data_IF_438387193448
#
_entry.id   IF_438387193448
#
_cell.length_a   1.000
_cell.length_b   1.000
_cell.length_c   1.000
_cell.angle_alpha   90.00
_cell.angle_beta   90.00
_cell.angle_gamma   90.00
#
_symmetry.space_group_name_H-M   'P 1'
#
loop_
_entity.id
_entity.type
_entity.pdbx_description
1 polymer ?
#
# COMPACT_ATOMS: atom_id res chain seq x y z
N UNK A 1 -5.86 -35.12 -33.87
CA UNK A 1 -5.49 -33.49 -32.96
C UNK A 1 -6.67 -33.50 -31.95
N UNK A 2 -6.96 -33.51 -30.44
CA UNK A 2 -7.93 -32.91 -29.55
C UNK A 2 -8.26 -31.37 -29.95
N UNK A 3 -9.45 -30.83 -30.31
CA UNK A 3 -9.43 -29.32 -29.75
C UNK A 3 -9.40 -29.13 -28.45
N UNK A 4 -8.15 -28.51 -28.24
CA UNK A 4 -8.08 -28.08 -26.40
C UNK A 4 -8.37 -26.54 -26.14
N UNK A 5 -9.94 -26.49 -26.10
CA UNK A 5 -10.55 -24.78 -25.70
C UNK A 5 -9.82 -24.50 -24.68
N UNK A 6 -9.05 -23.63 -24.61
CA UNK A 6 -8.58 -22.85 -23.64
C UNK A 6 -9.88 -21.67 -23.63
N UNK A 7 -10.75 -21.84 -22.31
CA UNK A 7 -11.71 -21.18 -22.19
C UNK A 7 -11.38 -20.27 -20.54
N UNK A 8 -10.45 -19.33 -20.90
CA UNK A 8 -9.98 -18.39 -19.34
C UNK A 8 -11.54 -18.29 -18.98
N UNK A 9 -11.43 -19.26 -18.00
CA UNK A 9 -12.34 -18.82 -16.94
C UNK A 9 -13.36 -17.60 -16.83
N UNK A 10 -13.97 -16.61 -17.31
CA UNK A 10 -14.30 -15.89 -16.87
C UNK A 10 -14.45 -15.40 -15.68
N UNK A 11 -14.50 -16.24 -14.38
CA UNK A 11 -14.28 -15.60 -13.24
C UNK A 11 -12.82 -15.55 -12.78
N UNK A 12 -11.77 -15.94 -13.55
CA UNK A 12 -10.26 -15.48 -13.37
C UNK A 12 -10.43 -13.92 -13.78
N UNK A 13 -10.89 -13.52 -15.04
CA UNK A 13 -10.61 -12.29 -15.08
C UNK A 13 -11.38 -11.35 -14.34
N UNK A 14 -12.60 -11.52 -13.75
CA UNK A 14 -13.12 -10.42 -12.73
C UNK A 14 -12.49 -10.93 -12.10
N UNK A 15 -11.69 -11.86 -11.08
CA UNK A 15 -11.14 -11.54 -10.09
C UNK A 15 -9.48 -11.10 -9.89
N UNK A 16 -8.83 -11.31 -11.45
CA UNK A 16 -7.88 -10.26 -11.84
C UNK A 16 -8.43 -8.74 -11.58
N UNK A 17 -9.35 -8.88 -12.21
CA UNK A 17 -9.96 -7.00 -12.24
C UNK A 17 -10.11 -6.64 -10.90
N UNK A 18 -10.57 -7.35 -9.69
CA UNK A 18 -11.03 -7.19 -8.38
C UNK A 18 -9.38 -7.00 -7.29
N UNK A 19 -8.57 -7.69 -8.02
CA UNK A 19 -7.46 -7.45 -7.41
C UNK A 19 -6.45 -6.26 -7.98
N UNK A 20 -6.25 -6.34 -9.25
CA UNK A 20 -5.41 -4.81 -9.71
C UNK A 20 -6.35 -3.65 -8.58
N UNK A 21 -7.46 -3.46 -8.91
CA UNK A 21 -8.29 -2.64 -7.76
C UNK A 21 -7.68 -2.59 -6.50
N UNK A 22 -7.83 -3.72 -5.76
CA UNK A 22 -7.56 -3.70 -4.37
C UNK A 22 -6.28 -3.38 -4.51
N UNK A 23 -5.12 -3.71 -5.41
CA UNK A 23 -3.81 -3.19 -5.18
C UNK A 23 -3.59 -1.80 -5.18
N UNK A 24 -4.36 -1.20 -6.10
CA UNK A 24 -4.23 0.37 -6.54
C UNK A 24 -4.68 1.42 -5.00
N UNK A 25 -5.65 0.36 -4.18
CA UNK A 25 -6.50 1.15 -3.23
C UNK A 25 -5.91 1.36 -2.67
N UNK A 26 -4.94 -0.26 -2.03
CA UNK A 26 -4.06 -0.56 -1.07
C UNK A 26 -2.83 0.91 -1.47
N UNK A 27 -2.35 0.66 -2.50
CA UNK A 27 -1.21 1.52 -2.69
C UNK A 27 -1.53 2.62 -2.76
N UNK A 28 -2.27 3.40 -3.02
CA UNK A 28 -2.74 4.96 -2.59
C UNK A 28 -2.83 4.92 -0.98
N UNK A 29 -3.97 4.29 -0.28
CA UNK A 29 -3.95 4.42 0.88
C UNK A 29 -2.27 4.19 1.86
N UNK A 30 -1.14 3.42 1.31
CA UNK A 30 -0.18 3.32 1.98
C UNK A 30 0.66 4.64 1.82
N UNK A 31 0.45 5.12 0.78
CA UNK A 31 1.61 6.31 0.03
C UNK A 31 0.95 7.45 0.98
N UNK A 32 -0.86 7.47 1.15
CA UNK A 32 -1.18 8.61 2.32
C UNK A 32 -0.57 8.30 3.29
N UNK A 33 -0.81 7.34 3.95
CA UNK A 33 -0.53 7.16 5.01
C UNK A 33 1.34 7.67 5.23
N UNK A 34 2.59 7.46 4.27
CA UNK A 34 3.56 7.17 4.14
C UNK A 34 3.91 8.87 4.41
N UNK A 35 2.91 9.51 3.53
CA UNK A 35 3.38 11.02 3.52
C UNK A 35 2.50 11.82 4.80
N UNK A 36 1.50 11.58 4.84
CA UNK A 36 1.01 11.97 6.71
C UNK A 36 2.11 11.59 7.62
N UNK A 37 2.87 10.57 7.84
CA UNK A 37 3.54 10.41 8.56
C UNK A 37 4.97 11.01 8.49
N UNK A 38 5.78 10.87 7.12
CA UNK A 38 6.40 12.17 7.06
C UNK A 38 6.30 13.61 7.09
N UNK A 39 5.16 14.04 7.83
CA UNK A 39 4.49 15.72 8.16
C UNK A 39 5.09 15.57 9.16
N UNK A 40 5.23 14.35 10.05
CA UNK A 40 4.89 14.46 11.64
C UNK A 40 6.35 14.31 11.83
N UNK A 41 7.08 14.99 13.03
CA UNK A 41 8.52 15.11 13.54
C UNK A 41 9.16 13.83 13.90
N UNK A 42 10.04 13.19 13.81
CA UNK A 42 10.52 11.70 13.74
C UNK A 42 10.72 11.31 14.91
N UNK A 43 10.78 12.42 15.66
CA UNK A 43 10.78 11.57 17.32
C UNK A 43 9.38 11.31 18.09
N UNK A 44 8.39 11.78 17.31
CA UNK A 44 7.10 11.73 17.15
C UNK A 44 6.60 10.52 16.77
N UNK A 45 7.25 10.30 15.30
CA UNK A 45 6.78 9.20 14.54
C UNK A 45 7.01 7.74 15.44
N UNK A 46 7.85 7.80 15.87
CA UNK A 46 8.92 6.66 16.59
C UNK A 46 7.73 6.03 17.55
N UNK A 47 6.63 7.21 17.82
CA UNK A 47 5.86 6.29 19.10
C UNK A 47 4.49 6.17 18.54
N UNK A 48 4.27 6.20 17.23
CA UNK A 48 3.05 5.52 16.23
C UNK A 48 2.73 4.32 16.27
N UNK A 49 1.94 3.96 16.55
CA UNK A 49 2.14 2.33 16.29
C UNK A 49 0.63 2.14 15.58
N UNK A 50 0.51 1.04 14.96
CA UNK A 50 -0.86 0.44 14.25
C UNK A 50 -1.98 0.74 14.85
N UNK A 51 -2.60 0.70 16.17
CA UNK A 51 -3.43 1.30 17.28
C UNK A 51 -3.60 3.04 17.12
N UNK A 52 -2.39 3.68 16.81
CA UNK A 52 -3.03 5.28 16.80
C UNK A 52 -2.94 5.82 15.76
N UNK A 53 -3.12 4.66 14.38
CA UNK A 53 -3.35 5.37 13.33
C UNK A 53 -4.50 4.80 12.73
N UNK A 54 -5.28 5.89 12.37
CA UNK A 54 -6.30 5.43 11.45
C UNK A 54 -6.34 5.19 10.21
N UNK A 55 -6.35 3.85 9.31
CA UNK A 55 -6.03 3.23 8.33
C UNK A 55 -7.17 2.29 7.72
N UNK A 56 -7.52 2.57 6.50
CA UNK A 56 -7.80 0.86 6.48
C UNK A 56 -7.17 -0.02 5.47
N UNK A 57 -5.54 -0.06 5.55
CA UNK A 57 -4.58 -1.14 5.65
C UNK A 57 -4.77 -2.09 6.79
N UNK A 58 -4.67 -3.19 6.55
CA UNK A 58 -4.74 -4.45 7.42
C UNK A 58 -3.66 -3.86 8.37
N UNK A 59 -3.65 -4.23 9.69
CA UNK A 59 -2.09 -4.13 10.73
C UNK A 59 -1.25 -4.29 10.35
N UNK A 60 -0.72 -5.45 9.68
CA UNK A 60 0.65 -5.99 9.28
C UNK A 60 1.38 -4.85 7.73
N UNK A 61 0.21 -4.29 7.24
CA UNK A 61 0.94 -3.07 5.93
C UNK A 61 0.92 -1.81 6.65
N UNK A 62 0.11 -1.45 7.51
CA UNK A 62 0.29 -0.42 8.25
C UNK A 62 1.77 0.15 9.15
N UNK A 63 1.58 -1.31 9.91
CA UNK A 63 3.29 -1.07 10.54
C UNK A 63 4.19 -1.36 9.55
N UNK A 64 4.68 -2.28 8.83
CA UNK A 64 5.29 -1.54 7.77
C UNK A 64 5.38 -0.35 7.01
N UNK A 65 4.31 0.27 6.98
CA UNK A 65 4.56 2.00 6.27
C UNK A 65 4.84 2.96 7.60
N UNK A 66 4.82 2.71 8.75
CA UNK A 66 5.71 3.15 9.83
C UNK A 66 6.76 2.64 10.23
N UNK A 67 6.85 1.47 10.26
CA UNK A 67 8.87 0.96 9.92
C UNK A 67 9.55 1.79 9.11
N UNK A 68 8.83 1.87 7.59
CA UNK A 68 9.78 2.53 6.28
C UNK A 68 9.73 3.60 6.98
N UNK A 69 8.99 4.45 7.15
CA UNK A 69 8.87 5.77 7.69
C UNK A 69 10.07 6.68 8.55
N UNK A 70 10.13 5.70 9.82
CA UNK A 70 11.08 5.72 10.80
C UNK A 70 12.63 5.48 10.04
N UNK A 71 12.53 4.33 9.39
CA UNK A 71 14.03 4.08 9.25
C UNK A 71 14.72 5.30 8.27
N UNK A 72 15.76 4.66 7.88
CA UNK A 72 16.85 5.82 7.34
C UNK A 72 16.60 6.00 6.08
N UNK A 73 15.88 5.99 5.29
CA UNK A 73 15.00 5.79 3.64
C UNK A 73 14.15 6.75 4.56
N UNK A 74 13.20 6.37 4.97
CA UNK A 74 12.07 7.58 5.50
C UNK A 74 12.43 8.90 6.39
N UNK A 75 14.23 9.25 6.57
CA UNK A 75 14.12 10.00 7.41
C UNK A 75 15.03 11.13 6.40
N UNK A 76 15.30 10.43 4.75
CA UNK A 76 16.23 11.24 3.81
C UNK A 76 14.84 11.66 2.82
N UNK A 77 13.32 11.09 2.86
CA UNK A 77 12.44 11.19 2.11
C UNK A 77 11.26 12.39 2.75
N UNK A 78 10.90 13.14 1.44
CA UNK A 78 10.14 14.29 1.72
C UNK A 78 9.19 13.91 1.60
N UNK A 79 8.72 13.04 0.63
CA UNK A 79 7.27 12.64 0.04
C UNK A 79 7.19 11.62 -0.76
N UNK A 80 6.75 10.59 -0.73
CA UNK A 80 6.27 9.66 -1.45
C UNK A 80 5.37 9.82 -2.49
N UNK A 81 5.78 9.23 -4.03
CA UNK A 81 4.93 9.25 -4.45
C UNK A 81 4.28 8.68 -5.39
N UNK A 82 2.83 8.42 -5.37
CA UNK A 82 2.17 7.47 -6.05
C UNK A 82 2.76 6.66 -7.26
N UNK A 83 3.03 5.62 -7.20
CA UNK A 83 3.52 4.85 -8.62
C UNK A 83 2.66 4.84 -9.81
N UNK A 84 1.14 4.61 -9.99
CA UNK A 84 0.53 5.10 -10.60
C UNK A 84 -0.14 6.17 -10.93
N UNK A 85 -0.42 7.17 -10.13
CA UNK A 85 -0.42 8.44 -10.81
C UNK A 85 0.13 8.94 -12.12
N UNK A 86 -0.65 8.75 -13.09
CA UNK A 86 -0.44 9.16 -14.14
C UNK A 86 -1.29 10.49 -14.97
#
# INVERSE_FOLDING_TARGET
MRRVTRTIKLKFVQLNKSKIELFEEMTKEATDLANWLLTVPLSERRKLTTSKVQTRLMSALSNQVIRHTTSDAGKKAKSFKQLHQK
#
